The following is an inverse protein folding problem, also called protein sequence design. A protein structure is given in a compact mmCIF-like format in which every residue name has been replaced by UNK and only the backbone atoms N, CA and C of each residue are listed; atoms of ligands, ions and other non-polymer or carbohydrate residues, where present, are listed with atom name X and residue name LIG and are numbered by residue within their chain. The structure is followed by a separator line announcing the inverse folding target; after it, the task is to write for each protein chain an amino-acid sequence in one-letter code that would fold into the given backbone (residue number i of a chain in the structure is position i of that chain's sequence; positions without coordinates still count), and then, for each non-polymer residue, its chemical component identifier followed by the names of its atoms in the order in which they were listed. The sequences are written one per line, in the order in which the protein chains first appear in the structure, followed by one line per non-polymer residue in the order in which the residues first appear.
data_IF_356932935500
#
_entry.id   IF_356932935500
#
_cell.length_a   1.000
_cell.length_b   1.000
_cell.length_c   1.000
_cell.angle_alpha   90.00
_cell.angle_beta   90.00
_cell.angle_gamma   90.00
#
_symmetry.space_group_name_H-M   'P 1'
#
loop_
_entity.id
_entity.type
_entity.pdbx_description
1 polymer ?
#
# COMPACT_ATOMS: atom_id res chain seq x y z
N UNK A 1 7.27 0.95 -28.68
CA UNK A 1 6.88 -0.19 -28.08
C UNK A 1 6.46 -1.25 -28.85
N UNK A 2 5.47 -1.20 -29.65
CA UNK A 2 5.48 -2.37 -30.77
C UNK A 2 6.59 -3.15 -31.05
N UNK A 3 7.54 -2.11 -31.70
CA UNK A 3 8.90 -2.82 -32.25
C UNK A 3 9.68 -3.57 -31.24
N UNK A 4 9.39 -3.62 -29.57
CA UNK A 4 10.20 -4.15 -29.02
C UNK A 4 9.73 -5.86 -28.95
N UNK A 5 8.61 -5.57 -28.75
CA UNK A 5 7.46 -6.62 -28.84
C UNK A 5 7.86 -8.13 -30.15
N UNK A 6 7.93 -6.91 -31.15
CA UNK A 6 7.93 -7.59 -32.50
C UNK A 6 9.66 -8.39 -32.99
N UNK A 7 10.53 -7.54 -32.00
CA UNK A 7 11.60 -8.13 -32.33
C UNK A 7 11.94 -8.89 -31.44
N UNK A 8 11.63 -9.46 -30.32
CA UNK A 8 11.66 -10.45 -29.09
C UNK A 8 10.65 -11.54 -30.15
N UNK A 9 9.78 -11.44 -30.51
CA UNK A 9 8.62 -12.39 -31.41
C UNK A 9 9.48 -13.09 -32.33
N UNK A 10 10.11 -12.16 -33.67
CA UNK A 10 10.95 -11.84 -34.73
C UNK A 10 12.39 -13.16 -34.25
N UNK A 11 13.14 -12.77 -33.15
CA UNK A 11 14.22 -13.54 -32.04
C UNK A 11 13.59 -14.85 -31.78
N UNK A 12 12.67 -14.84 -31.35
CA UNK A 12 11.80 -15.98 -30.78
C UNK A 12 11.94 -17.35 -32.12
N UNK A 13 11.25 -16.66 -33.00
CA UNK A 13 10.86 -16.99 -34.25
C UNK A 13 12.12 -18.18 -35.21
N UNK A 14 13.10 -17.45 -35.02
CA UNK A 14 14.58 -17.79 -35.93
C UNK A 14 15.20 -18.40 -34.79
N UNK A 15 14.94 -18.72 -33.81
CA UNK A 15 15.35 -20.31 -32.67
C UNK A 15 14.62 -20.82 -32.53
N UNK A 16 13.43 -21.25 -33.27
CA UNK A 16 12.81 -22.15 -33.49
C UNK A 16 11.34 -22.01 -32.64
N UNK A 17 11.09 -21.17 -31.50
CA UNK A 17 9.98 -20.89 -30.76
C UNK A 17 9.03 -19.77 -31.10
N UNK A 18 8.14 -19.65 -32.15
CA UNK A 18 7.19 -19.10 -32.25
C UNK A 18 6.53 -18.74 -31.41
N UNK A 19 6.01 -17.48 -31.13
CA UNK A 19 5.17 -17.17 -29.84
C UNK A 19 4.61 -16.03 -30.01
N UNK A 20 3.95 -15.56 -29.42
CA UNK A 20 2.65 -14.39 -29.57
C UNK A 20 3.76 -13.62 -28.42
N UNK A 21 3.81 -12.33 -28.05
CA UNK A 21 4.19 -11.62 -27.32
C UNK A 21 3.32 -10.54 -26.99
N UNK A 22 2.49 -10.82 -25.87
CA UNK A 22 1.75 -9.48 -24.92
C UNK A 22 2.51 -8.66 -24.51
N UNK A 23 2.48 -6.97 -24.14
CA UNK A 23 3.13 -6.09 -23.75
C UNK A 23 2.07 -5.78 -22.97
N UNK A 24 2.38 -5.15 -21.61
CA UNK A 24 1.43 -4.39 -20.47
C UNK A 24 2.19 -3.27 -19.32
N UNK A 25 2.43 -2.29 -19.60
CA UNK A 25 2.68 -1.32 -18.65
C UNK A 25 1.93 -1.35 -17.40
N UNK A 26 2.96 -1.48 -16.11
CA UNK A 26 2.23 -1.80 -14.76
C UNK A 26 3.56 -0.85 -14.33
N UNK A 27 2.75 -0.17 -12.76
CA UNK A 27 3.17 0.39 -11.74
C UNK A 27 4.50 -0.58 -11.19
N UNK A 28 5.40 0.27 -11.15
CA UNK A 28 6.47 -0.41 -10.12
C UNK A 28 6.26 -0.70 -8.74
N UNK A 29 5.70 -1.59 -8.12
CA UNK A 29 5.77 -1.79 -7.14
C UNK A 29 6.61 -1.43 -5.84
N UNK A 30 7.89 -1.31 -6.36
CA UNK A 30 9.33 -1.07 -5.87
C UNK A 30 9.69 0.31 -5.83
N UNK A 31 9.11 1.03 -7.09
CA UNK A 31 9.71 2.51 -6.77
C UNK A 31 8.30 3.34 -7.81
N UNK A 32 8.12 5.00 -7.64
CA UNK A 32 6.85 5.44 -8.47
C UNK A 32 6.92 5.47 -9.79
N UNK A 33 7.83 4.29 -10.49
CA UNK A 33 8.27 4.02 -11.99
C UNK A 33 7.05 3.18 -12.62
N UNK A 34 7.41 3.05 -13.76
CA UNK A 34 6.52 1.93 -14.37
C UNK A 34 7.50 0.99 -15.29
N UNK A 35 7.00 -0.05 -14.69
CA UNK A 35 7.76 -1.49 -15.61
C UNK A 35 7.26 -2.09 -16.86
N UNK A 36 7.96 -1.96 -18.17
CA UNK A 36 7.56 -2.73 -19.59
C UNK A 36 7.39 -4.57 -19.21
N UNK A 37 6.44 -4.48 -19.04
CA UNK A 37 6.39 -5.99 -19.00
C UNK A 37 5.81 -6.73 -20.93
N UNK A 38 7.05 -7.78 -20.92
CA UNK A 38 6.70 -8.55 -22.29
C UNK A 38 6.26 -9.76 -21.44
N UNK A 39 5.70 -10.71 -21.66
CA UNK A 39 5.32 -11.98 -21.71
C UNK A 39 4.94 -13.10 -23.13
N UNK A 40 5.40 -13.91 -23.02
CA UNK A 40 5.49 -15.06 -24.14
C UNK A 40 4.12 -15.64 -23.87
N UNK A 41 3.31 -15.53 -24.40
CA UNK A 41 1.71 -16.70 -24.67
C UNK A 41 1.89 -17.82 -24.71
N UNK A 42 1.43 -18.73 -23.39
CA UNK A 42 1.28 -19.84 -23.81
C UNK A 42 2.69 -20.82 -22.89
N UNK A 43 3.56 -19.62 -22.75
CA UNK A 43 4.53 -20.34 -21.62
C UNK A 43 4.28 -19.77 -20.06
N UNK A 44 4.08 -20.70 -19.65
CA UNK A 44 3.67 -21.09 -18.01
C UNK A 44 4.62 -21.89 -17.57
N UNK A 45 5.78 -21.40 -17.04
CA UNK A 45 6.76 -21.84 -16.31
C UNK A 45 6.37 -21.50 -14.60
N UNK A 46 6.67 -22.80 -13.54
CA UNK A 46 6.21 -22.68 -12.11
C UNK A 46 7.09 -22.12 -11.66
N UNK A 47 6.89 -21.04 -10.45
CA UNK A 47 8.01 -20.86 -9.77
C UNK A 47 8.56 -21.99 -8.66
N UNK A 48 9.87 -22.57 -9.29
CA UNK A 48 10.75 -24.12 -8.01
C UNK A 48 10.92 -23.87 -6.99
N UNK A 49 11.49 -22.27 -6.87
CA UNK A 49 11.99 -21.95 -5.66
C UNK A 49 12.32 -20.41 -6.15
N UNK A 50 12.36 -19.65 -4.44
CA UNK A 50 12.98 -18.12 -4.44
C UNK A 50 14.04 -18.24 -3.68
N UNK A 51 15.37 -17.93 -3.99
CA UNK A 51 16.38 -17.65 -3.38
C UNK A 51 16.77 -16.94 -3.05
N UNK A 52 17.42 -16.06 -1.98
CA UNK A 52 18.15 -14.18 -1.48
C UNK A 52 19.26 -14.51 -1.36
N UNK A 53 20.11 -13.52 -1.62
CA UNK A 53 21.39 -13.17 -1.60
C UNK A 53 21.74 -13.08 -0.16
N UNK A 54 20.94 -12.81 1.03
CA UNK A 54 21.05 -12.19 2.21
C UNK A 54 20.48 -13.31 2.57
N UNK A 55 21.18 -14.08 3.68
CA UNK A 55 21.21 -15.55 4.46
C UNK A 55 20.30 -15.16 5.35
N UNK A 56 19.77 -14.32 6.21
CA UNK A 56 19.32 -13.38 7.12
C UNK A 56 17.86 -14.36 6.66
N UNK A 57 17.15 -14.00 5.96
CA UNK A 57 15.80 -14.17 5.00
C UNK A 57 15.74 -15.82 4.86
N UNK A 58 17.06 -16.31 4.59
CA UNK A 58 16.25 -17.87 4.78
C UNK A 58 16.08 -18.66 5.89
N UNK A 59 16.83 -18.28 6.72
CA UNK A 59 15.82 -18.51 8.52
C UNK A 59 14.97 -17.88 8.74
N UNK A 60 14.72 -16.42 8.36
CA UNK A 60 13.22 -16.00 8.85
C UNK A 60 11.76 -16.85 8.49
N UNK A 61 11.37 -17.23 9.64
CA UNK A 61 9.79 -18.14 9.80
C UNK A 61 8.70 -17.53 8.64
N UNK A 62 8.85 -16.37 9.05
CA UNK A 62 7.92 -15.16 8.10
C UNK A 62 8.45 -15.14 6.38
N UNK A 63 9.19 -15.29 6.18
CA UNK A 63 9.57 -15.61 4.50
C UNK A 63 9.09 -16.94 4.44
N UNK A 64 9.22 -17.88 4.99
CA UNK A 64 9.29 -19.17 4.90
C UNK A 64 8.04 -19.59 4.62
N UNK A 65 7.08 -18.68 5.26
CA UNK A 65 5.11 -18.70 5.41
C UNK A 65 4.71 -18.06 3.97
N UNK A 66 5.94 -17.32 4.06
CA UNK A 66 5.25 -16.13 2.14
C UNK A 66 5.58 -16.60 1.11
N UNK A 67 6.84 -17.57 1.60
CA UNK A 67 7.15 -18.16 0.22
C UNK A 67 6.19 -19.54 -0.26
N UNK A 68 5.57 -20.11 0.78
CA UNK A 68 4.42 -21.11 0.16
C UNK A 68 3.47 -20.25 -0.84
N UNK A 69 3.15 -18.77 -0.71
CA UNK A 69 2.27 -18.75 -1.16
C UNK A 69 2.52 -18.30 -2.70
N UNK A 70 4.01 -18.44 -3.40
CA UNK A 70 4.06 -18.33 -4.58
C UNK A 70 4.93 -19.23 -5.05
N UNK A 71 5.62 -19.73 -4.41
CA UNK A 71 6.14 -21.32 -4.96
C UNK A 71 5.07 -21.99 -5.23
N UNK A 72 5.22 -22.54 -6.60
CA UNK A 72 4.16 -23.78 -7.16
C UNK A 72 3.54 -22.58 -8.19
N UNK A 73 3.35 -21.39 -8.20
CA UNK A 73 2.57 -20.71 -8.77
C UNK A 73 3.25 -20.22 -10.33
N UNK A 74 2.43 -20.30 -11.25
CA UNK A 74 3.11 -19.17 -12.34
C UNK A 74 3.78 -18.55 -12.16
N UNK A 75 5.11 -18.29 -13.26
CA UNK A 75 5.80 -17.49 -13.20
C UNK A 75 5.63 -16.18 -13.57
N UNK A 76 5.12 -15.16 -12.93
CA UNK A 76 5.09 -13.55 -13.51
C UNK A 76 6.07 -12.86 -12.63
N UNK A 77 6.91 -12.01 -13.59
CA UNK A 77 7.97 -10.94 -13.15
C UNK A 77 6.77 -9.92 -11.82
N UNK A 78 5.58 -9.19 -12.25
CA UNK A 78 4.78 -8.47 -11.28
C UNK A 78 4.40 -9.52 -10.36
N UNK A 79 4.22 -10.88 -10.22
CA UNK A 79 3.64 -11.43 -9.34
C UNK A 79 4.78 -11.74 -8.24
N UNK A 80 6.07 -11.79 -8.48
CA UNK A 80 7.23 -11.88 -7.75
C UNK A 80 8.10 -10.22 -7.36
N UNK A 81 7.30 -9.32 -7.93
CA UNK A 81 7.70 -7.92 -7.33
C UNK A 81 7.00 -7.17 -6.01
N UNK A 82 5.67 -8.15 -6.38
CA UNK A 82 4.19 -7.03 -5.88
C UNK A 82 4.82 -8.36 -4.29
N UNK A 83 5.14 -9.87 -4.90
CA UNK A 83 5.80 -10.62 -3.35
C UNK A 83 6.66 -10.29 -2.39
N UNK A 84 7.97 -9.24 -3.49
CA UNK A 84 8.75 -8.71 -2.56
C UNK A 84 8.63 -7.40 -2.03
N UNK A 85 7.80 -7.07 -3.01
CA UNK A 85 7.05 -5.51 -2.09
C UNK A 85 6.05 -5.81 -0.29
N UNK A 86 5.10 -6.56 -0.61
CA UNK A 86 3.90 -7.10 0.67
C UNK A 86 4.44 -7.92 1.38
N UNK A 87 5.84 -8.72 1.26
CA UNK A 87 6.10 -9.80 2.12
C UNK A 87 7.41 -9.91 2.35
N UNK A 88 8.41 -9.63 1.66
CA UNK A 88 9.90 -8.85 1.82
C UNK A 88 10.19 -8.05 2.19
N UNK A 89 9.97 -6.56 1.81
CA UNK A 89 10.33 -5.37 2.21
C UNK A 89 10.21 -4.98 3.63
N UNK A 90 8.59 -5.10 4.27
CA UNK A 90 8.32 -5.19 5.40
C UNK A 90 9.18 -5.97 6.61
N UNK A 91 9.71 -7.11 6.18
CA UNK A 91 10.67 -7.50 7.21
C UNK A 91 11.75 -7.00 7.44
N UNK A 92 12.46 -6.16 6.54
CA UNK A 92 13.33 -5.19 6.62
C UNK A 92 13.15 -3.88 7.18
N UNK A 93 11.74 -3.54 7.04
CA UNK A 93 11.26 -1.93 7.59
C UNK A 93 11.18 -2.58 9.03
N UNK A 94 10.75 -4.08 9.29
CA UNK A 94 10.70 -4.39 11.03
C UNK A 94 11.92 -3.78 12.01
N UNK A 95 12.44 -4.67 11.16
CA UNK A 95 13.88 -4.39 11.98
C UNK A 95 15.14 -3.51 11.95
N UNK A 96 14.42 -2.49 11.41
CA UNK A 96 15.12 -1.29 10.87
C UNK A 96 16.39 -0.99 10.12
N UNK A 97 15.98 -1.82 9.16
CA UNK A 97 17.07 -1.59 7.34
C UNK A 97 16.38 -0.71 6.57
N UNK A 98 15.89 0.37 6.98
CA UNK A 98 15.13 1.40 6.63
C UNK A 98 15.82 1.67 4.88
N UNK A 99 16.76 1.56 5.02
CA UNK A 99 17.52 1.24 3.35
C UNK A 99 17.81 0.22 2.56
N UNK A 100 17.19 -1.23 3.11
CA UNK A 100 17.47 -2.09 2.48
C UNK A 100 17.21 -2.12 1.01
N UNK A 101 17.74 -2.51 0.28
CA UNK A 101 18.01 -2.81 -1.67
C UNK A 101 17.41 -3.90 -1.73
N UNK A 102 15.88 -4.42 -2.28
CA UNK A 102 15.70 -5.03 -2.92
C UNK A 102 15.90 -5.38 -4.57
N UNK A 103 16.89 -5.79 -4.99
CA UNK A 103 16.98 -5.99 -6.73
C UNK A 103 16.01 -6.47 -7.82
N UNK A 104 15.91 -6.46 -8.72
CA UNK A 104 15.13 -7.31 -9.89
C UNK A 104 15.42 -8.17 -9.57
N UNK A 105 14.14 -9.60 -9.15
CA UNK A 105 14.41 -10.34 -9.67
C UNK A 105 14.79 -11.67 -10.99
N UNK A 106 15.70 -11.90 -10.89
CA UNK A 106 16.48 -12.77 -11.69
C UNK A 106 16.00 -14.09 -11.89
N UNK A 107 15.80 -15.15 -13.13
CA UNK A 107 15.44 -16.19 -13.50
C UNK A 107 17.11 -16.69 -13.74
N UNK A 108 17.28 -17.85 -12.78
CA UNK A 108 18.75 -18.47 -13.08
C UNK A 108 18.74 -19.85 -13.96
N UNK A 109 18.92 -19.98 -14.87
CA UNK A 109 18.56 -21.52 -15.71
C UNK A 109 19.99 -21.55 -15.48
N UNK A 110 20.19 -22.82 -15.03
CA UNK A 110 21.21 -24.11 -14.94
C UNK A 110 20.91 -24.96 -16.57
N UNK A 111 22.24 -24.61 -17.46
CA UNK A 111 22.34 -25.34 -18.55
C UNK A 111 22.24 -24.80 -20.20
N UNK A 112 22.25 -25.47 -20.52
CA UNK A 112 22.63 -25.29 -22.25
C UNK A 112 21.69 -24.41 -23.23
N UNK A 113 22.05 -23.46 -23.57
CA UNK A 113 20.64 -22.56 -24.11
C UNK A 113 19.94 -22.84 -25.01
N UNK A 114 20.10 -24.12 -25.93
CA UNK A 114 19.70 -24.62 -26.80
C UNK A 114 18.57 -25.49 -25.84
N UNK A 115 18.64 -25.77 -24.98
CA UNK A 115 17.72 -26.55 -23.98
C UNK A 115 16.25 -26.20 -23.86
N UNK A 116 15.31 -27.27 -23.82
CA UNK A 116 13.79 -26.63 -23.37
C UNK A 116 13.90 -26.03 -22.28
N UNK A 117 13.39 -24.72 -22.37
CA UNK A 117 12.64 -24.16 -21.06
C UNK A 117 12.13 -25.17 -19.62
N UNK A 118 12.96 -25.44 -18.69
CA UNK A 118 12.09 -26.57 -17.93
C UNK A 118 10.75 -26.07 -17.14
N UNK A 119 10.05 -27.00 -17.16
CA UNK A 119 8.85 -26.73 -16.17
C UNK A 119 8.76 -25.13 -15.08
N UNK A 120 9.84 -25.79 -14.32
CA UNK A 120 10.04 -25.27 -13.13
C UNK A 120 11.74 -23.97 -13.02
N UNK A 121 11.16 -23.08 -12.73
CA UNK A 121 12.34 -21.94 -13.03
C UNK A 121 12.83 -21.92 -11.63
N UNK A 122 14.21 -21.40 -11.09
CA UNK A 122 14.65 -20.81 -10.02
C UNK A 122 14.33 -19.51 -9.96
N UNK A 123 14.07 -18.42 -9.13
CA UNK A 123 13.75 -17.54 -9.07
C UNK A 123 14.78 -17.06 -8.40
N UNK A 124 15.90 -15.64 -8.48
CA UNK A 124 17.17 -15.19 -7.55
C UNK A 124 16.72 -13.95 -7.26
N UNK A 125 17.33 -13.24 -5.96
CA UNK A 125 16.53 -12.20 -5.65
C UNK A 125 17.93 -11.61 -4.80
N UNK A 126 18.41 -10.59 -5.41
CA UNK A 126 19.86 -9.73 -4.94
C UNK A 126 19.40 -8.79 -4.00
N UNK A 127 19.75 -8.68 -2.60
CA UNK A 127 19.14 -8.03 -1.20
C UNK A 127 20.02 -7.67 -0.69
N UNK A 128 20.67 -6.67 -0.30
CA UNK A 128 21.30 -5.51 0.47
C UNK A 128 20.41 -5.38 1.23
N UNK A 129 20.89 -5.75 2.92
CA UNK A 129 19.63 -5.11 3.89
C UNK A 129 20.64 -3.72 4.28
N UNK A 130 21.48 -3.57 4.09
CA UNK A 130 22.23 -2.16 4.51
C UNK A 130 22.41 -2.67 6.35
N UNK A 131 22.51 -1.34 6.72
CA UNK A 131 22.23 -1.18 8.52
C UNK A 131 21.43 -0.79 8.92
N UNK A 132 20.95 -1.34 9.91
CA UNK A 132 20.12 -1.17 10.98
C UNK A 132 20.48 0.03 11.55
N UNK A 133 19.06 0.74 11.83
CA UNK A 133 18.76 2.25 11.84
C UNK A 133 18.10 2.37 13.43
N UNK A 134 18.34 3.01 14.68
CA UNK A 134 18.14 3.73 15.73
C UNK A 134 17.06 4.83 15.20
N UNK A 135 15.80 5.20 15.92
CA UNK A 135 15.37 6.34 16.01
C UNK A 135 15.81 6.89 16.88
N UNK A 136 15.76 8.53 16.16
CA UNK A 136 16.68 9.79 17.30
C UNK A 136 15.69 10.51 17.55
N UNK A 137 14.58 10.69 16.45
CA UNK A 137 13.59 11.90 16.85
C UNK A 137 12.89 12.49 15.48
N UNK A 138 11.54 13.06 15.89
CA UNK A 138 10.91 13.81 14.71
C UNK A 138 10.82 15.44 15.22
N UNK A 139 10.74 15.90 14.16
CA UNK A 139 10.84 17.45 14.39
C UNK A 139 9.29 17.80 13.11
N UNK A 140 8.62 18.50 14.14
CA UNK A 140 7.48 19.03 13.34
C UNK A 140 7.73 20.28 12.83
N UNK A 141 6.79 20.68 11.89
CA UNK A 141 6.40 22.17 11.78
C UNK A 141 4.94 22.27 10.89
N UNK A 142 4.36 23.53 10.82
CA UNK A 142 3.19 23.57 10.28
C UNK A 142 2.03 23.04 11.17
N UNK A 143 1.74 22.65 12.03
CA UNK A 143 1.33 21.97 13.23
C UNK A 143 0.53 23.13 13.53
N UNK A 144 -0.69 23.56 13.49
CA UNK A 144 -1.44 24.47 14.40
C UNK A 144 -2.49 23.92 14.82
N UNK A 145 -3.50 22.94 14.78
CA UNK A 145 -4.16 22.71 14.89
C UNK A 145 -3.87 21.32 15.99
N UNK A 146 -2.63 20.76 16.06
CA UNK A 146 -2.99 19.26 16.56
C UNK A 146 -1.65 19.50 17.50
N UNK A 147 -1.20 19.56 18.73
CA UNK A 147 -0.08 19.71 19.05
C UNK A 147 1.43 18.60 19.08
N UNK A 148 2.50 19.37 18.93
CA UNK A 148 3.50 18.68 19.03
C UNK A 148 3.57 17.42 20.04
N UNK A 149 3.23 17.29 21.04
CA UNK A 149 3.41 16.06 22.22
C UNK A 149 2.35 15.37 21.50
N UNK A 150 1.03 15.56 20.71
CA UNK A 150 0.00 14.46 20.31
C UNK A 150 0.53 13.97 19.61
N UNK A 151 1.41 14.62 18.51
CA UNK A 151 1.93 13.92 17.20
C UNK A 151 3.09 13.44 17.59
N UNK A 152 4.01 13.28 18.47
CA UNK A 152 4.98 12.70 18.61
C UNK A 152 4.38 11.28 19.84
N UNK A 153 3.38 11.33 20.54
CA UNK A 153 2.69 9.74 21.19
C UNK A 153 1.81 9.21 20.10
N UNK A 154 1.78 9.85 18.69
CA UNK A 154 0.88 8.99 17.62
C UNK A 154 2.18 8.58 17.08
N UNK A 155 3.19 8.60 16.79
CA UNK A 155 4.58 7.96 16.47
C UNK A 155 4.68 6.31 16.98
N UNK A 156 4.52 7.30 18.82
CA UNK A 156 4.82 6.16 19.56
C UNK A 156 5.96 5.33 19.36
N UNK A 157 7.27 6.31 19.39
CA UNK A 157 8.52 5.82 18.95
C UNK A 157 9.68 6.88 20.63
N UNK A 158 10.56 5.78 21.10
CA UNK A 158 11.29 6.80 21.79
C UNK A 158 12.77 6.76 20.93
N UNK A 159 13.44 7.53 21.54
CA UNK A 159 14.57 7.84 21.34
C UNK A 159 16.09 6.38 21.57
N UNK A 160 16.38 5.98 20.41
CA UNK A 160 17.28 4.43 20.85
C UNK A 160 16.41 3.45 20.50
N UNK A 161 14.96 3.07 20.12
CA UNK A 161 14.59 1.98 19.79
C UNK A 161 15.14 1.99 18.60
N UNK A 162 14.90 0.61 17.70
CA UNK A 162 15.24 0.05 16.46
C UNK A 162 14.13 0.97 15.65
N UNK A 163 14.65 1.54 14.60
CA UNK A 163 13.16 2.59 13.67
C UNK A 163 12.69 1.54 12.99
N UNK A 164 12.08 0.54 13.29
CA UNK A 164 10.94 0.04 12.78
C UNK A 164 10.06 0.73 11.54
N UNK A 165 10.32 0.88 10.51
CA UNK A 165 9.71 1.19 9.45
C UNK A 165 8.35 1.17 9.04
N UNK A 166 7.67 0.09 9.97
CA UNK A 166 6.45 -0.27 10.12
C UNK A 166 5.56 0.56 10.92
N UNK A 167 6.02 0.69 11.97
CA UNK A 167 5.86 1.39 13.09
C UNK A 167 5.71 2.86 12.94
N UNK A 168 6.57 3.17 11.73
CA UNK A 168 7.00 5.06 11.86
C UNK A 168 6.00 5.57 10.61
N UNK A 169 5.69 4.13 9.92
CA UNK A 169 4.16 4.80 8.88
C UNK A 169 3.05 4.63 9.76
N UNK A 170 2.80 3.74 10.45
CA UNK A 170 1.66 3.48 11.27
C UNK A 170 1.23 4.91 11.74
N UNK A 171 2.58 5.69 12.79
CA UNK A 171 2.13 6.55 13.28
C UNK A 171 2.20 7.78 12.68
N UNK A 172 2.38 7.81 11.54
CA UNK A 172 2.16 9.05 10.34
C UNK A 172 0.82 8.65 10.13
N UNK A 173 0.20 7.78 9.83
CA UNK A 173 -1.24 7.27 9.59
C UNK A 173 -2.03 7.91 11.17
N UNK A 174 -1.73 7.92 12.09
CA UNK A 174 -2.20 8.16 13.53
C UNK A 174 -2.13 9.38 13.59
N UNK A 175 -1.13 10.33 13.33
CA UNK A 175 -1.17 11.84 12.98
C UNK A 175 -2.01 12.19 11.96
N UNK A 176 -1.95 11.67 10.86
CA UNK A 176 -3.08 12.00 10.31
C UNK A 176 -4.81 11.99 10.62
N UNK A 177 -4.67 10.75 11.39
CA UNK A 177 -5.82 10.80 11.89
C UNK A 177 -6.09 11.51 13.17
N UNK A 178 -5.15 11.65 13.83
CA UNK A 178 -5.30 12.92 15.15
C UNK A 178 -6.01 14.55 14.35
N UNK A 179 -5.58 14.40 13.13
CA UNK A 179 -6.27 16.11 12.12
C UNK A 179 -7.35 15.57 11.58
N UNK A 180 -7.68 14.45 11.19
CA UNK A 180 -9.04 13.79 10.65
C UNK A 180 -9.94 13.73 11.93
N UNK A 181 -9.77 13.86 13.17
CA UNK A 181 -10.72 14.21 14.04
C UNK A 181 -11.48 14.99 14.61
N UNK A 182 -10.61 16.35 13.85
CA UNK A 182 -10.80 17.23 13.90
C UNK A 182 -11.45 18.02 12.90
N UNK A 183 -11.66 17.34 11.54
CA UNK A 183 -12.36 18.15 10.54
C UNK A 183 -11.38 18.25 9.59
N UNK A 184 -9.87 17.78 9.84
CA UNK A 184 -8.39 18.37 8.74
C UNK A 184 -8.77 17.15 7.35
N UNK A 185 -9.53 17.04 6.60
CA UNK A 185 -9.77 16.01 6.15
C UNK A 185 -8.77 16.36 4.80
N UNK A 186 -7.58 17.33 4.35
CA UNK A 186 -6.90 17.70 3.08
C UNK A 186 -5.78 17.56 3.95
N UNK A 187 -5.48 17.23 5.47
CA UNK A 187 -4.25 17.22 6.03
C UNK A 187 -2.91 16.40 4.97
N UNK A 188 -1.69 17.61 4.86
CA UNK A 188 -0.31 16.27 4.17
C UNK A 188 0.49 16.95 5.21
N UNK A 189 1.12 15.39 5.59
CA UNK A 189 2.34 15.28 5.76
C UNK A 189 3.12 14.66 5.38
N UNK A 190 4.52 15.00 4.92
CA UNK A 190 5.68 15.70 3.97
C UNK A 190 6.60 15.17 5.28
N UNK A 191 7.10 13.97 5.26
CA UNK A 191 7.67 13.70 6.33
C UNK A 191 9.20 13.29 5.56
N UNK A 192 10.57 13.70 5.31
CA UNK A 192 11.64 13.66 4.99
C UNK A 192 12.84 12.99 5.96
N UNK A 193 13.13 12.15 6.23
CA UNK A 193 14.54 11.52 6.30
C UNK A 193 15.77 12.09 6.74
N UNK A 194 16.58 11.51 7.41
CA UNK A 194 17.65 12.35 8.07
C UNK A 194 18.12 11.43 8.74
N UNK A 195 19.21 10.48 8.13
CA UNK A 195 19.81 9.40 7.98
C UNK A 195 21.34 9.96 8.53
N UNK A 196 21.73 9.40 9.53
CA UNK A 196 23.45 9.41 9.89
C UNK A 196 24.20 7.79 9.94
N UNK A 197 24.16 7.80 8.42
CA UNK A 197 24.81 6.65 8.63
C UNK A 197 26.55 6.03 9.44
N UNK A 198 27.02 7.44 10.47
CA UNK A 198 27.85 7.05 11.03
C UNK A 198 27.54 6.49 12.67
N UNK A 199 26.29 7.45 12.75
CA UNK A 199 25.74 7.01 14.64
C UNK A 199 24.98 5.93 14.16
N UNK A 200 24.43 5.29 13.47
CA UNK A 200 22.95 4.58 12.50
C UNK A 200 21.50 4.74 13.17
N UNK A 201 21.65 6.17 12.98
CA UNK A 201 20.32 7.13 13.64
C UNK A 201 20.08 7.31 12.42
N UNK A 202 17.97 7.47 12.48
CA UNK A 202 17.62 8.32 11.40
C UNK A 202 16.35 9.26 12.20
N UNK A 203 16.47 10.45 11.99
CA UNK A 203 15.34 11.47 12.63
C UNK A 203 14.76 12.02 11.42
N UNK A 204 12.90 12.28 11.35
CA UNK A 204 12.48 12.75 10.43
C UNK A 204 12.03 14.43 10.59
N UNK A 205 12.41 15.12 9.61
CA UNK A 205 11.68 16.29 9.51
C UNK A 205 9.92 15.97 8.91
N UNK A 206 9.21 16.75 9.33
CA UNK A 206 7.70 16.73 8.87
C UNK A 206 6.67 18.04 8.81
N UNK A 207 7.00 18.40 7.33
CA UNK A 207 6.05 20.07 7.49
C UNK A 207 4.69 19.11 7.20
N UNK A 208 4.07 19.98 7.86
CA UNK A 208 2.56 20.01 7.38
C UNK A 208 1.50 20.62 6.99
N UNK A 209 1.05 20.89 6.12
CA UNK A 209 -0.11 21.44 5.11
C UNK A 209 -1.59 21.35 6.00
N UNK A 210 -1.93 21.73 6.67
CA UNK A 210 -3.02 21.45 7.67
C UNK A 210 -4.41 21.54 6.75
N UNK A 211 -4.41 22.38 5.72
CA UNK A 211 -5.31 22.75 4.84
C UNK A 211 -6.73 23.27 5.85
N UNK A 212 -8.01 23.45 5.54
CA UNK A 212 -9.46 23.76 6.11
C UNK A 212 -9.77 22.79 6.78
N UNK A 213 -10.12 22.92 7.76
CA UNK A 213 -11.38 22.32 8.79
C UNK A 213 -12.75 22.49 8.19
N UNK A 214 -13.54 21.36 7.49
CA UNK A 214 -14.42 20.99 7.11
C UNK A 214 -15.38 20.31 8.09
N UNK A 215 -16.86 21.32 8.07
CA UNK A 215 -17.83 21.03 8.81
C UNK A 215 -18.94 20.13 7.71
N UNK A 216 -19.56 18.87 8.10
CA UNK A 216 -20.86 18.50 7.56
C UNK A 216 -21.77 19.34 7.45
N UNK A 217 -22.39 19.05 6.08
CA UNK A 217 -23.16 19.90 5.57
C UNK A 217 -24.72 18.99 5.10
N UNK A 218 -24.50 18.13 4.54
CA UNK A 218 -25.35 16.91 3.84
C UNK A 218 -25.15 15.86 3.87
N UNK A 219 -26.13 14.81 3.69
CA UNK A 219 -26.04 13.63 2.74
C UNK A 219 -26.68 13.17 1.82
N UNK A 220 -26.26 12.69 0.44
CA UNK A 220 -26.89 12.35 -0.39
C UNK A 220 -26.59 10.72 -0.10
N UNK A 221 -27.66 10.15 -0.29
CA UNK A 221 -28.09 8.16 -0.48
C UNK A 221 -28.26 7.92 -1.84
N UNK A 222 -27.95 7.11 -2.48
CA UNK A 222 -28.51 6.81 -3.86
C UNK A 222 -27.52 5.19 -4.35
N UNK A 223 -29.11 4.23 -4.52
CA UNK A 223 -28.98 3.04 -4.82
C UNK A 223 -30.28 2.46 -3.91
N UNK A 224 -30.33 2.80 -2.80
CA UNK A 224 -31.30 2.57 -1.84
C UNK A 224 -32.48 2.40 -1.43
N UNK A 225 -33.54 2.28 -1.40
CA UNK A 225 -34.81 1.74 -0.80
C UNK A 225 -35.03 3.30 0.19
N UNK A 226 -36.24 3.86 -0.20
CA UNK A 226 -36.34 4.76 1.08
C UNK A 226 -36.35 4.45 2.58
N UNK A 227 -36.79 3.52 2.69
CA UNK A 227 -36.88 2.61 4.10
C UNK A 227 -35.18 2.68 4.57
N UNK A 228 -34.57 1.78 3.35
CA UNK A 228 -32.95 1.80 4.24
C UNK A 228 -32.04 2.93 4.17
N UNK A 229 -32.42 4.07 3.19
CA UNK A 229 -32.07 5.26 3.55
C UNK A 229 -32.57 5.79 4.54
N UNK A 230 -33.51 5.57 4.90
CA UNK A 230 -33.96 6.33 6.14
C UNK A 230 -33.46 6.14 7.10
N UNK A 231 -32.85 4.57 7.53
CA UNK A 231 -31.66 3.86 8.27
C UNK A 231 -30.49 4.36 8.58
N UNK A 232 -30.44 4.49 7.13
CA UNK A 232 -28.65 4.73 7.26
C UNK A 232 -28.85 6.61 7.81
N UNK A 233 -29.55 7.09 7.75
CA UNK A 233 -30.00 8.47 8.24
C UNK A 233 -29.58 8.49 9.53
N UNK A 234 -30.65 7.50 10.04
CA UNK A 234 -30.76 7.06 11.95
C UNK A 234 -29.75 6.93 12.22
N UNK A 235 -29.50 6.13 11.77
CA UNK A 235 -27.44 5.36 11.95
C UNK A 235 -26.92 6.60 12.22
N UNK A 236 -26.40 7.57 11.28
CA UNK A 236 -25.67 8.84 11.03
C UNK A 236 -25.95 9.92 12.25
N UNK A 237 -24.97 10.16 13.36
CA UNK A 237 -24.84 10.69 14.49
C UNK A 237 -24.45 12.07 14.28
N UNK A 238 -23.72 12.52 12.97
CA UNK A 238 -23.30 14.13 12.87
C UNK A 238 -24.25 14.77 12.22
N UNK A 239 -24.33 15.89 13.11
CA UNK A 239 -25.15 16.56 12.60
C UNK A 239 -24.44 17.91 11.57
N UNK A 240 -25.40 18.33 10.57
CA UNK A 240 -25.28 19.77 9.81
C UNK A 240 -24.53 21.07 10.74
N UNK A 241 -23.47 21.44 10.16
CA UNK A 241 -22.81 22.20 11.38
C UNK A 241 -21.63 21.89 11.89
N UNK A 242 -21.51 20.39 12.57
CA UNK A 242 -20.76 19.95 13.48
C UNK A 242 -19.43 19.28 12.23
N UNK A 243 -18.36 19.48 12.67
CA UNK A 243 -17.43 19.17 12.34
C UNK A 243 -16.99 17.74 12.03
N UNK A 244 -16.95 17.51 10.98
CA UNK A 244 -16.59 16.18 10.28
C UNK A 244 -15.38 15.78 10.71
N UNK A 245 -15.63 14.76 12.03
CA UNK A 245 -15.07 13.61 11.86
C UNK A 245 -14.31 12.59 10.94
N UNK A 246 -13.82 12.45 10.30
CA UNK A 246 -13.03 11.70 9.18
C UNK A 246 -12.82 9.96 9.54
N UNK A 247 -12.75 9.82 10.88
CA UNK A 247 -12.23 8.76 11.52
C UNK A 247 -13.52 7.57 11.72
N UNK A 248 -14.55 9.01 12.40
CA UNK A 248 -15.91 8.37 12.41
C UNK A 248 -16.11 7.90 10.82
N UNK A 249 -16.44 9.12 9.84
CA UNK A 249 -16.75 8.69 8.63
C UNK A 249 -16.23 7.32 7.67
N UNK A 250 -15.04 6.86 8.03
CA UNK A 250 -14.54 5.58 7.94
C UNK A 250 -15.23 4.52 8.52
N UNK A 251 -15.03 4.29 9.58
CA UNK A 251 -15.86 3.51 10.61
C UNK A 251 -16.89 3.07 10.24
N UNK A 252 -17.84 4.35 9.83
CA UNK A 252 -19.71 4.31 9.62
C UNK A 252 -19.58 3.49 8.15
N UNK A 253 -18.22 3.59 7.36
CA UNK A 253 -18.59 3.13 5.76
C UNK A 253 -18.37 1.06 6.14
N UNK A 254 -17.11 0.97 7.04
CA UNK A 254 -16.80 -0.24 6.92
C UNK A 254 -18.17 -1.00 7.96
N UNK A 255 -18.89 -0.46 9.02
CA UNK A 255 -20.24 -0.89 9.10
C UNK A 255 -21.26 -0.90 8.12
N UNK A 256 -21.25 -0.07 6.90
CA UNK A 256 -22.05 -0.39 5.81
C UNK A 256 -21.72 -1.60 5.04
N UNK A 257 -20.08 -1.76 5.03
CA UNK A 257 -19.72 -2.87 3.98
C UNK A 257 -19.72 -4.28 4.82
N UNK A 258 -19.40 -4.50 5.76
CA UNK A 258 -19.36 -5.76 6.83
C UNK A 258 -19.69 -5.48 7.97
N UNK A 259 -20.71 -4.82 8.34
CA UNK A 259 -21.43 -5.54 9.74
C UNK A 259 -23.29 -4.55 8.94
N UNK A 260 -23.64 -4.90 8.01
CA UNK A 260 -25.01 -4.48 7.66
C UNK A 260 -26.19 -5.03 8.51
N UNK A 261 -25.69 -5.58 9.45
CA UNK A 261 -26.78 -6.12 10.75
C UNK A 261 -26.89 -4.53 11.70
N UNK A 262 -26.04 -4.59 11.70
CA UNK A 262 -25.85 -3.50 13.18
C UNK A 262 -26.71 -2.13 12.38
N UNK A 263 -26.97 -1.54 11.11
CA UNK A 263 -27.52 -0.36 10.35
C UNK A 263 -28.91 -1.02 9.90
N UNK A 264 -29.13 -2.22 9.57
CA UNK A 264 -30.34 -2.30 8.67
C UNK A 264 -31.17 -3.57 9.27
N UNK A 265 -30.75 -4.17 10.79
CA UNK A 265 -31.31 -4.90 11.17
C UNK A 265 -31.88 -5.77 10.29
N UNK A 266 -33.59 -6.01 10.44
CA UNK A 266 -34.33 -6.84 9.92
C UNK A 266 -34.66 -6.46 8.62
N UNK A 267 -34.51 -5.35 8.03
CA UNK A 267 -34.64 -4.68 6.95
C UNK A 267 -33.60 -5.78 5.57
N UNK A 268 -34.05 -6.43 5.03
CA UNK A 268 -33.34 -7.05 3.52
C UNK A 268 -32.91 -6.25 2.76
N UNK A 269 -31.71 -5.74 3.05
CA UNK A 269 -31.20 -5.21 1.93
C UNK A 269 -29.99 -5.93 1.04
N UNK A 270 -29.72 -5.35 -0.30
CA UNK A 270 -29.06 -5.99 -1.17
C UNK A 270 -28.11 -5.15 -1.73
N UNK A 271 -27.14 -4.98 -1.67
CA UNK A 271 -25.75 -4.17 -2.63
C UNK A 271 -24.64 -5.16 -3.03
N UNK A 272 -23.87 -4.94 -3.56
CA UNK A 272 -22.40 -5.15 -3.35
C UNK A 272 -21.40 -4.69 -3.18
N UNK A 273 -21.24 -3.26 -3.37
CA UNK A 273 -20.48 -1.77 -3.29
C UNK A 273 -21.25 -0.60 -3.11
N UNK A 274 -20.05 -0.25 -1.75
CA UNK A 274 -20.73 1.16 -1.06
C UNK A 274 -20.16 2.05 -2.01
N UNK A 275 -20.24 2.78 -3.03
CA UNK A 275 -19.55 3.96 -3.48
C UNK A 275 -19.33 5.02 -2.31
N UNK A 276 -18.45 5.72 -2.21
CA UNK A 276 -18.39 6.60 -1.29
C UNK A 276 -17.57 8.43 -1.72
N UNK A 277 -18.23 9.35 -1.23
CA UNK A 277 -17.07 10.58 -1.52
C UNK A 277 -17.84 11.42 -0.42
N UNK A 278 -16.63 12.66 -0.19
CA UNK A 278 -16.82 13.30 0.41
C UNK A 278 -16.21 14.95 -0.50
N UNK A 279 -17.47 15.46 -0.59
CA UNK A 279 -17.42 16.58 -1.81
C UNK A 279 -17.52 17.94 -1.04
N UNK A 280 -16.00 18.32 -0.48
CA UNK A 280 -15.88 19.84 -0.42
C UNK A 280 -16.09 21.19 -0.74
N UNK A 281 -16.67 21.74 -0.15
CA UNK A 281 -16.52 23.49 -0.68
C UNK A 281 -15.86 24.18 0.62
N UNK A 282 -14.39 24.63 -0.13
CA UNK A 282 -13.15 25.26 0.69
C UNK A 282 -13.78 26.61 0.60
N UNK A 283 -14.44 27.41 0.04
CA UNK A 283 -15.20 28.59 0.26
C UNK A 283 -15.81 28.53 1.23
N UNK A 284 -17.18 28.03 1.82
CA UNK A 284 -17.90 27.33 3.16
C UNK A 284 -16.67 26.59 3.86
N UNK A 285 -16.06 26.04 4.23
CA UNK A 285 -15.47 25.13 5.00
C UNK A 285 -16.43 24.02 5.02
N UNK A 286 -17.60 23.72 3.70
CA UNK A 286 -17.87 22.64 4.31
C UNK A 286 -18.33 21.47 3.82
N UNK A 287 -18.67 20.32 4.10
CA UNK A 287 -18.65 18.97 3.25
C UNK A 287 -20.05 18.28 3.13
N UNK A 288 -19.79 17.75 2.21
CA UNK A 288 -21.06 16.67 1.54
C UNK A 288 -20.79 14.88 1.77
N UNK A 289 -21.88 14.66 2.35
CA UNK A 289 -21.10 12.92 2.53
C UNK A 289 -22.41 12.52 1.00
N UNK A 290 -21.44 11.56 0.59
CA UNK A 290 -22.07 10.49 -0.68
C UNK A 290 -22.07 9.41 -0.71
N UNK A 291 -22.95 8.85 -0.56
CA UNK A 291 -23.47 7.03 -0.56
C UNK A 291 -24.18 6.80 -1.55
N UNK A 292 -23.10 5.83 -2.32
CA UNK A 292 -23.82 5.21 -3.75
C UNK A 292 -24.14 3.68 -3.75
N UNK A 293 -24.78 3.22 -3.59
CA UNK A 293 -25.06 1.54 -3.13
C UNK A 293 -25.48 1.12 -4.80
N UNK A 294 -24.58 0.04 -5.20
CA UNK A 294 -24.82 -0.94 -5.88
C UNK A 294 -24.57 -2.12 -5.88
#
# INVERSE_FOLDING_TARGET
MELAGNSLAAFLAAHGTPAEIQHFVLADPLSDGSVQQFQVAGLSQKIASVEFSDPTLKSNRAVQQHLSEIVGKPYSRLAVDLFLSEAIRPIYLQTGNLRAKIGPAEVRLSGNPNQKLPAEIPVYVPCEPGPVYQWKGAAWSGNSAVSTETLNAALSMKAGDVANGMNIEAGFDRARNAYGHLGYLEVALNPVAAYDDQAHTVSYKISIVEGRQYRYSAMTVTGMSLAGERMIRDAWSVKPGDVLDKVYFERFLTQLESHREAIFRDLPVHYDTVGHWLQTDPAKGTVDVLLDFK
#
